data_IF_757766806911
#
_entry.id   IF_757766806911
#
_cell.length_a   1.000
_cell.length_b   1.000
_cell.length_c   1.000
_cell.angle_alpha   90.00
_cell.angle_beta   90.00
_cell.angle_gamma   90.00
#
_symmetry.space_group_name_H-M   'P 1'
#
loop_
_entity.id
_entity.type
_entity.pdbx_description
1 polymer ?
#
# COMPACT_ATOMS: atom_id res chain seq x y z
N UNK A 1 19.22 -10.44 -6.94
CA UNK A 1 17.79 -11.14 -7.33
C UNK A 1 17.12 -10.46 -8.54
N UNK A 2 17.35 -11.03 -10.17
CA UNK A 2 16.14 -10.86 -11.35
C UNK A 2 15.15 -11.45 -11.22
N UNK A 3 13.93 -10.66 -10.80
CA UNK A 3 12.53 -11.03 -10.12
C UNK A 3 11.78 -9.90 -10.89
N UNK A 4 10.82 -10.42 -11.86
CA UNK A 4 10.14 -9.46 -12.74
C UNK A 4 9.16 -8.83 -11.41
N UNK A 5 8.57 -7.62 -11.92
CA UNK A 5 7.90 -6.57 -11.14
C UNK A 5 6.84 -7.23 -10.25
N UNK A 6 6.20 -8.53 -11.62
CA UNK A 6 4.54 -8.97 -11.55
C UNK A 6 4.90 -10.51 -10.17
N UNK A 7 6.05 -10.51 -10.12
CA UNK A 7 6.46 -11.68 -9.18
C UNK A 7 6.74 -10.80 -7.61
N UNK A 8 7.60 -9.60 -7.65
CA UNK A 8 7.65 -9.36 -6.55
C UNK A 8 6.30 -8.84 -5.94
N UNK A 9 5.45 -8.38 -6.96
CA UNK A 9 3.94 -7.91 -6.10
C UNK A 9 3.16 -9.05 -5.85
N UNK A 10 3.44 -10.32 -5.96
CA UNK A 10 3.16 -11.36 -5.62
C UNK A 10 3.57 -11.79 -4.42
N UNK A 11 4.88 -11.72 -4.58
CA UNK A 11 5.70 -12.07 -3.21
C UNK A 11 5.07 -11.15 -2.05
N UNK A 12 5.47 -9.52 -2.29
CA UNK A 12 4.58 -9.15 -0.85
C UNK A 12 3.04 -8.96 -0.93
N UNK A 13 2.16 -8.94 -1.59
CA UNK A 13 0.80 -9.28 -1.45
C UNK A 13 1.14 -10.82 -0.40
N UNK A 14 1.61 -12.01 -0.80
CA UNK A 14 1.72 -13.20 -0.11
C UNK A 14 2.13 -12.95 1.39
N UNK A 15 3.58 -11.92 1.41
CA UNK A 15 3.70 -11.87 2.92
C UNK A 15 3.35 -11.12 3.98
N UNK A 16 2.65 -9.79 3.34
CA UNK A 16 1.25 -9.22 4.28
C UNK A 16 0.36 -9.98 4.39
N UNK A 17 0.17 -10.76 3.43
CA UNK A 17 -1.48 -11.41 4.21
C UNK A 17 -0.56 -12.72 5.19
N UNK A 18 0.40 -13.18 4.93
CA UNK A 18 0.92 -14.33 5.97
C UNK A 18 1.06 -13.22 7.46
N UNK A 19 1.52 -12.68 7.53
CA UNK A 19 1.73 -11.57 8.29
C UNK A 19 0.48 -11.33 9.23
N UNK A 20 -0.66 -10.28 8.36
CA UNK A 20 -2.00 -10.14 9.14
C UNK A 20 -3.21 -10.63 8.88
N UNK A 21 -3.40 -12.21 8.29
CA UNK A 21 -4.83 -12.28 7.65
C UNK A 21 -5.21 -13.31 9.02
N UNK A 22 -4.59 -13.72 9.94
CA UNK A 22 -4.30 -14.81 11.07
C UNK A 22 -5.60 -13.34 12.12
N UNK A 23 -5.24 -12.40 12.63
CA UNK A 23 -5.30 -11.72 13.40
C UNK A 23 -6.70 -11.03 12.52
N UNK A 24 -6.51 -10.44 11.26
CA UNK A 24 -8.07 -10.12 10.52
C UNK A 24 -9.23 -11.50 10.82
N UNK A 25 -9.02 -12.71 10.36
CA UNK A 25 -10.09 -13.82 10.43
C UNK A 25 -10.41 -13.69 12.01
N UNK A 26 -9.83 -13.59 12.65
CA UNK A 26 -9.80 -13.29 14.49
C UNK A 26 -11.17 -13.03 14.55
N UNK A 27 -11.44 -11.22 14.13
CA UNK A 27 -12.02 -10.22 13.80
C UNK A 27 -13.32 -10.64 13.13
N UNK A 28 -13.69 -11.91 12.52
CA UNK A 28 -14.45 -12.05 11.48
C UNK A 28 -14.19 -11.06 10.13
N UNK A 29 -13.31 -10.33 9.86
CA UNK A 29 -13.04 -9.27 8.90
C UNK A 29 -12.44 -10.10 7.38
N UNK A 30 -12.37 -9.30 6.64
CA UNK A 30 -11.18 -9.77 5.25
C UNK A 30 -10.50 -7.98 5.30
N UNK A 31 -9.06 -8.63 4.16
CA UNK A 31 -7.67 -8.15 4.35
C UNK A 31 -7.51 -8.20 2.79
N UNK A 32 -7.37 -7.30 2.44
CA UNK A 32 -6.67 -6.65 0.94
C UNK A 32 -5.42 -5.85 1.19
N UNK A 33 -4.60 -6.71 0.90
CA UNK A 33 -3.56 -5.68 1.15
C UNK A 33 -3.65 -4.90 0.11
N UNK A 34 -2.87 -3.23 0.50
CA UNK A 34 -2.56 -2.55 -0.27
C UNK A 34 -0.98 -2.75 -0.74
N UNK A 35 -0.49 -2.60 -1.88
CA UNK A 35 0.68 -2.66 -2.57
C UNK A 35 1.42 -1.92 -3.41
N UNK A 36 1.70 -0.58 -3.54
CA UNK A 36 2.73 -0.24 -4.61
C UNK A 36 4.21 -0.39 -4.53
N UNK A 37 4.45 -0.12 -5.92
CA UNK A 37 6.12 0.15 -6.10
C UNK A 37 6.14 1.75 -6.04
N UNK A 38 7.47 2.03 -5.73
CA UNK A 38 8.10 3.31 -5.71
C UNK A 38 7.72 4.52 -7.10
N UNK A 39 7.39 3.98 -8.10
CA UNK A 39 6.94 4.48 -9.58
C UNK A 39 5.45 4.74 -9.13
N UNK A 40 4.66 4.13 -8.28
CA UNK A 40 3.49 4.09 -8.51
C UNK A 40 2.39 3.36 -9.61
N UNK A 41 3.12 1.72 -9.39
CA UNK A 41 2.45 0.65 -9.89
C UNK A 41 1.85 -0.06 -8.83
N UNK A 42 0.84 -0.36 -8.72
CA UNK A 42 -0.51 -1.49 -8.12
C UNK A 42 -0.13 -2.63 -8.11
N UNK A 43 0.10 -3.59 -7.16
CA UNK A 43 -0.39 -5.42 -7.05
C UNK A 43 -1.71 -5.73 -8.35
N UNK A 44 -1.83 -6.74 -8.11
CA UNK A 44 -3.19 -6.93 -8.79
C UNK A 44 -4.50 -6.27 -7.83
N UNK A 45 -4.59 -7.52 -6.52
CA UNK A 45 -5.58 -6.86 -5.13
C UNK A 45 -5.21 -5.61 -4.95
N UNK A 46 -4.26 -4.18 -5.48
CA UNK A 46 -4.38 -3.25 -4.99
C UNK A 46 -4.86 -2.62 -6.09
N UNK A 47 -4.92 -2.78 -7.00
CA UNK A 47 -5.60 -2.17 -8.69
C UNK A 47 -6.84 -2.60 -8.43
N UNK A 48 -7.51 -3.30 -8.07
CA UNK A 48 -9.37 -3.99 -8.01
C UNK A 48 -9.55 -2.90 -6.90
N UNK A 49 -9.11 -2.83 -6.05
CA UNK A 49 -9.29 -1.87 -4.55
C UNK A 49 -9.35 -0.71 -5.02
N UNK A 50 -8.18 -0.21 -6.05
CA UNK A 50 -8.05 0.96 -6.44
C UNK A 50 -9.56 1.81 -7.69
N UNK A 51 -9.90 0.62 -8.43
CA UNK A 51 -10.92 0.84 -9.33
C UNK A 51 -12.15 0.64 -8.63
N UNK A 52 -12.48 -0.42 -7.55
CA UNK A 52 -13.94 -0.35 -6.86
C UNK A 52 -14.07 1.25 -5.96
N UNK A 53 -12.79 1.46 -5.57
CA UNK A 53 -12.72 3.20 -4.93
C UNK A 53 -13.05 4.10 -5.61
N UNK A 54 -12.61 4.09 -7.00
CA UNK A 54 -12.64 5.29 -7.80
C UNK A 54 -14.40 5.04 -8.20
N UNK A 55 -15.09 4.14 -8.79
CA UNK A 55 -16.32 4.01 -8.79
C UNK A 55 -17.06 4.52 -7.80
N UNK A 56 -16.58 4.06 -6.37
CA UNK A 56 -17.55 4.80 -5.56
C UNK A 56 -17.45 5.92 -5.26
N UNK A 57 -16.43 6.49 -5.47
CA UNK A 57 -16.27 7.40 -5.42
C UNK A 57 -16.91 8.44 -6.79
N UNK A 58 -16.85 7.81 -7.81
CA UNK A 58 -17.49 8.75 -8.54
C UNK A 58 -19.35 8.86 -8.90
N UNK A 59 -19.56 7.90 -8.62
CA UNK A 59 -21.29 7.08 -8.12
C UNK A 59 -21.48 8.53 -7.09
N UNK A 60 -20.81 8.55 -6.53
CA UNK A 60 -21.18 9.41 -4.75
C UNK A 60 -21.19 10.97 -5.09
N UNK A 61 -19.84 11.13 -6.19
CA UNK A 61 -19.84 12.73 -6.13
C UNK A 61 -20.49 13.15 -7.99
N UNK A 62 -21.75 12.25 -8.12
CA UNK A 62 -22.00 12.34 -9.58
C UNK A 62 -20.82 12.70 -10.85
N UNK A 63 -19.23 12.72 -10.72
CA UNK A 63 -18.07 12.92 -11.45
C UNK A 63 -18.17 11.69 -12.43
N UNK A 64 -17.34 12.08 -13.36
CA UNK A 64 -16.29 11.68 -14.44
C UNK A 64 -15.78 10.33 -13.85
N UNK A 65 -16.00 9.01 -13.67
CA UNK A 65 -14.63 8.17 -13.56
C UNK A 65 -13.41 8.32 -13.70
N UNK A 66 -12.98 8.54 -14.97
CA UNK A 66 -11.62 9.11 -15.76
C UNK A 66 -11.21 10.29 -14.68
N UNK A 67 -11.76 11.37 -14.20
CA UNK A 67 -11.62 12.33 -13.27
C UNK A 67 -11.37 11.98 -11.86
N UNK A 68 -12.18 11.12 -11.52
CA UNK A 68 -12.12 10.84 -10.42
C UNK A 68 -10.88 9.80 -9.76
N UNK A 69 -10.66 8.78 -10.75
CA UNK A 69 -9.77 7.99 -10.91
C UNK A 69 -8.22 8.48 -10.56
N UNK A 70 -8.46 9.59 -11.65
CA UNK A 70 -6.76 10.23 -11.89
C UNK A 70 -6.83 10.71 -10.59
N UNK A 71 -7.63 11.68 -10.02
CA UNK A 71 -7.37 12.60 -9.18
C UNK A 71 -7.29 11.18 -7.26
N UNK A 72 -7.60 10.45 -7.32
CA UNK A 72 -7.40 9.44 -6.14
C UNK A 72 -6.12 8.64 -6.74
N UNK A 73 -5.06 8.41 -7.61
CA UNK A 73 -4.16 8.06 -7.22
C UNK A 73 -3.30 9.28 -7.60
N UNK A 74 -3.75 10.19 -7.56
CA UNK A 74 -2.91 11.51 -7.80
C UNK A 74 -2.47 11.66 -6.22
N UNK A 75 -3.92 11.42 -5.28
CA UNK A 75 -3.82 11.86 -3.88
C UNK A 75 -3.13 10.91 -3.49
N UNK A 76 -2.97 9.42 -3.77
CA UNK A 76 -2.36 8.64 -2.71
C UNK A 76 -0.48 8.44 -3.15
N UNK A 77 -0.14 8.77 -4.96
CA UNK A 77 1.16 9.24 -5.00
C UNK A 77 1.78 10.05 -4.19
N UNK A 78 1.22 11.19 -4.31
CA UNK A 78 1.57 12.28 -3.13
C UNK A 78 1.69 11.70 -1.26
N UNK A 79 0.69 11.00 -1.61
CA UNK A 79 1.13 10.30 0.31
C UNK A 79 1.97 9.85 0.28
N UNK A 80 2.09 8.38 -0.72
CA UNK A 80 3.28 7.46 -0.61
C UNK A 80 4.58 8.21 -0.57
N UNK A 81 4.45 9.11 -1.77
CA UNK A 81 6.05 10.16 -1.57
C UNK A 81 6.36 10.73 -0.60
N UNK A 82 5.57 11.37 0.33
CA UNK A 82 5.50 12.09 1.64
C UNK A 82 6.41 11.34 2.69
N UNK A 83 5.59 10.42 2.57
CA UNK A 83 5.66 9.10 3.42
C UNK A 83 7.28 8.24 3.27
N UNK A 84 7.39 8.28 2.09
CA UNK A 84 8.53 7.50 2.11
C UNK A 84 9.81 8.68 2.16
N UNK A 85 9.94 9.83 2.09
CA UNK A 85 10.45 10.54 2.10
C UNK A 85 10.67 10.85 3.88
N UNK A 86 9.55 11.12 4.88
CA UNK A 86 9.85 10.93 6.01
C UNK A 86 10.55 9.95 6.64
N UNK A 87 9.98 8.33 5.80
CA UNK A 87 10.70 7.05 6.34
C UNK A 87 12.66 7.65 5.94
N UNK A 88 12.57 7.86 5.06
CA UNK A 88 14.17 7.95 5.16
C UNK A 88 14.69 9.09 5.41
N UNK A 89 13.99 9.55 6.06
CA UNK A 89 14.61 11.05 6.94
C UNK A 89 14.78 10.87 8.45
N UNK A 90 13.52 10.26 8.79
CA UNK A 90 13.55 9.50 10.30
C UNK A 90 14.66 8.26 10.55
N UNK A 91 14.90 7.65 9.09
CA UNK A 91 16.12 6.65 9.46
C UNK A 91 17.54 7.37 9.72
N UNK A 92 18.04 8.40 9.23
CA UNK A 92 18.85 8.98 9.66
C UNK A 92 19.53 9.39 10.72
N UNK A 93 18.53 9.31 11.51
CA UNK A 93 18.87 9.58 12.99
C UNK A 93 18.81 7.98 13.76
N UNK A 94 18.15 7.18 12.97
CA UNK A 94 18.50 5.81 13.68
C UNK A 94 19.30 4.96 13.04
N UNK A 95 20.44 5.26 13.19
CA UNK A 95 21.72 4.63 12.50
C UNK A 95 22.51 4.50 14.49
N UNK A 96 22.37 4.93 15.74
CA UNK A 96 22.31 4.46 16.84
C UNK A 96 21.75 3.21 17.49
N UNK A 97 20.78 3.07 17.16
CA UNK A 97 19.24 2.32 17.48
C UNK A 97 19.53 0.65 16.82
N UNK A 98 19.82 -0.27 17.33
CA UNK A 98 19.93 -1.50 17.15
C UNK A 98 18.11 -2.09 16.55
N UNK A 99 18.53 -2.69 15.00
CA UNK A 99 17.34 -2.79 14.73
C UNK A 99 16.43 -4.13 15.21
N UNK A 100 16.64 -4.70 16.12
CA UNK A 100 16.20 -5.71 17.02
C UNK A 100 14.78 -4.87 18.06
N UNK A 101 15.29 -3.27 18.39
CA UNK A 101 14.19 -2.61 19.33
C UNK A 101 13.24 -2.26 18.39
N UNK A 102 13.34 -2.15 17.11
CA UNK A 102 12.29 -1.89 16.35
C UNK A 102 10.95 -2.11 16.34
N UNK A 103 11.35 -3.64 16.81
CA UNK A 103 10.45 -4.93 16.70
C UNK A 103 9.16 -4.85 17.46
N UNK A 104 9.97 -4.50 18.84
CA UNK A 104 8.94 -4.04 20.08
C UNK A 104 7.82 -3.40 20.15
N UNK A 105 7.93 -2.33 19.27
CA UNK A 105 6.96 -1.04 19.47
C UNK A 105 5.85 -0.97 18.22
N UNK A 106 5.81 -2.53 17.80
CA UNK A 106 4.32 -2.58 17.02
C UNK A 106 3.02 -3.70 17.94
#
# INVERSE_FOLDING_TARGET
RNQSLQASFRAMEKEKKRKYNKDVLRQNATFTPLIFSSNGGMSRETARFYQKLAEMLSEKHSTSFSCTSSWVKRKIMFSLIRTAVVCVRGSRGLKNIKLGDLNELD
#
